data_IF_535751831861
#
_entry.id   IF_535751831861
#
_cell.length_a   1.000
_cell.length_b   1.000
_cell.length_c   1.000
_cell.angle_alpha   90.00
_cell.angle_beta   90.00
_cell.angle_gamma   90.00
#
_symmetry.space_group_name_H-M   'P 1'
#
loop_
_entity.id
_entity.type
_entity.pdbx_description
1 polymer ?
#
# COMPACT_ATOMS: atom_id res chain seq x y z
N UNK A 1 -35.08 44.08 -22.35
CA UNK A 1 -35.36 42.39 -21.92
C UNK A 1 -34.82 42.24 -20.49
N UNK A 2 -35.75 41.82 -19.32
CA UNK A 2 -34.70 40.86 -18.14
C UNK A 2 -34.58 39.69 -17.99
N UNK A 3 -33.49 39.18 -18.01
CA UNK A 3 -33.62 37.43 -17.15
C UNK A 3 -33.54 37.52 -15.39
N UNK A 4 -34.16 36.37 -15.25
CA UNK A 4 -33.91 36.46 -13.53
C UNK A 4 -32.48 36.40 -12.86
N UNK A 5 -31.47 35.94 -13.94
CA UNK A 5 -30.16 35.94 -13.66
C UNK A 5 -29.10 36.43 -14.19
N UNK A 6 -28.56 37.16 -14.51
CA UNK A 6 -27.27 37.70 -15.34
C UNK A 6 -26.48 36.86 -15.29
N UNK A 7 -26.09 35.59 -14.68
CA UNK A 7 -24.96 34.55 -14.64
C UNK A 7 -25.86 33.00 -14.23
N UNK A 8 -25.89 32.10 -14.94
CA UNK A 8 -26.59 30.86 -15.06
C UNK A 8 -25.68 29.80 -15.12
N UNK A 9 -24.65 29.42 -14.16
CA UNK A 9 -24.47 28.03 -14.10
C UNK A 9 -25.07 26.67 -13.88
N UNK A 10 -24.84 25.71 -14.79
CA UNK A 10 -25.07 24.54 -15.44
C UNK A 10 -24.39 23.77 -15.79
N UNK A 11 -24.73 22.21 -15.68
CA UNK A 11 -23.88 21.40 -15.99
C UNK A 11 -23.80 21.45 -17.80
N UNK A 12 -22.83 20.47 -18.21
CA UNK A 12 -22.82 19.88 -19.77
C UNK A 12 -23.84 19.15 -20.04
N UNK A 13 -24.71 18.88 -19.48
CA UNK A 13 -25.90 18.03 -19.40
C UNK A 13 -27.23 18.58 -20.02
N UNK A 14 -27.07 18.44 -21.71
CA UNK A 14 -28.45 18.97 -22.40
C UNK A 14 -29.48 18.47 -21.55
N UNK A 15 -29.91 17.65 -21.20
CA UNK A 15 -31.00 17.12 -20.56
C UNK A 15 -31.50 18.35 -19.48
N UNK A 16 -30.31 18.61 -19.08
CA UNK A 16 -30.48 19.43 -17.68
C UNK A 16 -30.92 21.25 -18.06
N UNK A 17 -30.19 21.24 -19.33
CA UNK A 17 -29.80 22.47 -19.21
C UNK A 17 -31.38 23.48 -20.03
N UNK A 18 -31.81 24.30 -18.88
CA UNK A 18 -33.22 25.06 -19.44
C UNK A 18 -32.73 26.37 -19.73
N UNK A 19 -33.00 26.77 -20.92
CA UNK A 19 -33.00 28.37 -21.22
C UNK A 19 -33.64 29.30 -20.52
N UNK A 20 -33.14 30.39 -20.14
CA UNK A 20 -33.89 31.32 -18.86
C UNK A 20 -35.13 32.13 -19.93
N UNK A 21 -36.19 31.62 -18.95
CA UNK A 21 -37.30 33.03 -19.90
C UNK A 21 -37.06 34.27 -19.18
N UNK A 22 -37.46 34.91 -19.77
CA UNK A 22 -37.75 36.75 -19.72
C UNK A 22 -38.62 36.90 -18.54
N UNK A 23 -38.37 37.70 -17.65
CA UNK A 23 -39.41 38.22 -16.47
C UNK A 23 -40.58 38.59 -16.97
N UNK A 24 -40.35 39.35 -18.07
CA UNK A 24 -41.90 39.67 -18.69
C UNK A 24 -41.83 38.54 -19.63
N UNK A 25 -42.89 38.24 -19.99
CA UNK A 25 -43.45 36.95 -20.93
C UNK A 25 -43.49 37.48 -22.44
N UNK A 26 -42.78 36.85 -23.25
CA UNK A 26 -42.92 37.68 -24.81
C UNK A 26 -44.30 38.07 -25.35
N UNK A 27 -44.37 38.94 -25.85
CA UNK A 27 -45.75 39.08 -25.90
C UNK A 27 -46.19 38.19 -27.37
N UNK A 28 -47.58 37.70 -27.67
CA UNK A 28 -47.79 36.79 -28.40
C UNK A 28 -47.48 37.40 -30.13
N UNK A 29 -47.92 38.58 -30.00
CA UNK A 29 -47.57 38.94 -31.83
C UNK A 29 -46.06 39.57 -32.13
N UNK A 30 -44.83 39.37 -31.08
CA UNK A 30 -43.64 39.41 -31.24
C UNK A 30 -42.71 38.34 -32.00
N UNK A 31 -41.97 38.76 -32.71
CA UNK A 31 -41.27 37.66 -33.52
C UNK A 31 -39.33 37.95 -32.98
N UNK A 32 -39.22 36.77 -32.63
CA UNK A 32 -38.01 36.88 -31.82
C UNK A 32 -37.14 36.13 -31.98
N UNK A 33 -35.57 35.81 -32.21
CA UNK A 33 -34.92 35.07 -32.15
C UNK A 33 -33.79 35.05 -31.02
N UNK A 34 -33.20 34.05 -30.94
CA UNK A 34 -32.01 33.38 -29.74
C UNK A 34 -31.11 33.19 -30.83
N UNK A 35 -30.13 34.05 -29.90
CA UNK A 35 -28.24 33.09 -30.60
C UNK A 35 -27.19 33.10 -29.16
N UNK A 36 -26.18 32.61 -29.83
CA UNK A 36 -25.35 32.52 -28.31
C UNK A 36 -24.06 32.87 -29.17
N UNK A 37 -23.47 34.04 -28.34
CA UNK A 37 -22.38 34.46 -28.32
C UNK A 37 -20.93 33.59 -28.56
N UNK A 38 -21.04 32.30 -27.84
CA UNK A 38 -19.92 31.32 -28.23
C UNK A 38 -21.07 29.81 -28.62
N UNK A 39 -20.86 29.53 -29.73
CA UNK A 39 -21.48 28.25 -30.36
C UNK A 39 -21.24 26.77 -30.01
N UNK A 40 -19.57 26.91 -29.49
CA UNK A 40 -18.92 26.35 -29.59
C UNK A 40 -19.30 25.62 -27.95
N UNK A 41 -19.90 26.18 -26.99
CA UNK A 41 -20.09 26.48 -25.66
C UNK A 41 -21.82 25.83 -25.15
N UNK A 42 -22.34 26.90 -26.07
CA UNK A 42 -24.05 26.55 -25.77
C UNK A 42 -24.63 27.36 -27.79
N UNK A 43 -24.90 25.92 -28.51
CA UNK A 43 -25.24 25.99 -29.62
C UNK A 43 -26.83 26.00 -30.05
N UNK A 44 -27.53 27.20 -29.36
CA UNK A 44 -29.12 27.51 -29.73
C UNK A 44 -29.87 27.43 -31.15
N UNK A 45 -30.38 26.96 -31.63
CA UNK A 45 -31.24 27.59 -32.80
C UNK A 45 -32.07 28.78 -32.74
N UNK A 46 -32.55 29.63 -33.38
CA UNK A 46 -33.31 30.88 -33.43
C UNK A 46 -34.37 30.71 -32.43
N UNK A 47 -35.25 29.60 -32.63
CA UNK A 47 -36.41 29.60 -31.50
C UNK A 47 -36.55 28.98 -30.40
N UNK A 48 -34.76 29.03 -29.59
CA UNK A 48 -34.42 29.06 -28.56
C UNK A 48 -33.99 27.26 -28.01
N UNK A 49 -33.99 26.23 -28.99
CA UNK A 49 -33.52 24.97 -28.87
C UNK A 49 -31.75 25.04 -28.63
N UNK A 50 -31.95 24.05 -28.13
CA UNK A 50 -30.30 23.94 -27.47
C UNK A 50 -30.10 22.60 -28.06
N UNK A 51 -28.78 22.69 -29.25
CA UNK A 51 -28.78 21.18 -30.15
C UNK A 51 -27.38 20.66 -29.18
N UNK A 52 -26.29 21.51 -28.62
CA UNK A 52 -25.17 21.01 -28.25
C UNK A 52 -25.21 22.07 -27.09
N UNK A 53 -24.16 21.64 -26.13
CA UNK A 53 -23.66 22.11 -25.12
C UNK A 53 -21.68 21.34 -25.17
N UNK A 54 -21.02 22.54 -24.52
CA UNK A 54 -19.69 21.86 -23.92
C UNK A 54 -19.10 23.61 -22.74
N UNK A 55 -18.22 23.20 -21.99
CA UNK A 55 -17.75 23.50 -20.79
C UNK A 55 -17.07 24.96 -21.76
N UNK A 56 -17.77 26.02 -20.81
CA UNK A 56 -16.92 27.35 -20.83
C UNK A 56 -18.26 28.67 -20.58
N UNK A 57 -18.00 29.22 -21.34
CA UNK A 57 -18.90 30.52 -21.11
C UNK A 57 -19.54 31.40 -22.40
N UNK A 58 -20.93 31.09 -22.75
CA UNK A 58 -21.51 31.72 -23.84
C UNK A 58 -22.45 33.14 -23.14
N UNK A 59 -22.60 33.96 -23.83
CA UNK A 59 -23.52 34.86 -23.50
C UNK A 59 -24.69 34.36 -24.73
N UNK A 60 -25.80 34.17 -24.27
CA UNK A 60 -27.42 33.87 -24.62
C UNK A 60 -28.24 35.02 -25.08
N UNK A 61 -28.27 35.82 -26.28
CA UNK A 61 -28.99 37.13 -26.17
C UNK A 61 -30.64 36.82 -26.85
N UNK A 62 -31.46 37.37 -26.42
CA UNK A 62 -32.89 36.99 -27.06
C UNK A 62 -33.09 38.37 -27.56
N UNK A 63 -33.26 38.50 -28.95
CA UNK A 63 -33.51 39.60 -29.48
C UNK A 63 -35.54 40.00 -30.05
N UNK A 64 -36.13 40.84 -30.16
CA UNK A 64 -37.48 40.82 -30.25
C UNK A 64 -37.30 41.59 -31.84
N UNK A 65 -37.45 41.48 -32.92
CA UNK A 65 -37.39 42.20 -34.36
C UNK A 65 -38.65 43.28 -34.25
N UNK A 66 -37.82 44.32 -35.13
CA UNK A 66 -38.78 45.35 -35.13
C UNK A 66 -39.93 45.25 -36.13
N UNK A 67 -41.33 45.00 -35.82
CA UNK A 67 -42.53 44.89 -36.32
C UNK A 67 -43.36 45.91 -36.43
N UNK A 68 -44.72 46.11 -36.62
CA UNK A 68 -45.86 47.35 -36.74
C UNK A 68 -45.92 47.36 -35.29
N UNK A 69 -45.88 46.37 -34.30
CA UNK A 69 -45.85 46.51 -32.96
C UNK A 69 -45.08 46.69 -31.77
N UNK A 70 -43.81 46.66 -32.06
CA UNK A 70 -42.64 46.37 -31.39
C UNK A 70 -41.75 47.25 -31.86
N UNK A 71 -40.88 48.03 -30.89
CA UNK A 71 -39.28 48.24 -31.50
C UNK A 71 -38.60 47.42 -31.22
N UNK A 72 -37.08 47.36 -32.17
CA UNK A 72 -36.44 45.70 -31.24
C UNK A 72 -35.69 46.53 -29.95
N UNK A 73 -35.89 45.33 -29.62
CA UNK A 73 -35.47 45.16 -27.75
C UNK A 73 -34.51 43.95 -27.65
N UNK A 74 -33.59 44.26 -27.01
CA UNK A 74 -32.56 42.43 -26.35
C UNK A 74 -32.88 42.68 -25.15
N UNK A 75 -32.33 41.16 -24.42
CA UNK A 75 -31.74 40.94 -23.57
C UNK A 75 -30.51 40.07 -23.20
N UNK A 76 -29.66 39.88 -22.49
CA UNK A 76 -28.94 39.02 -22.75
C UNK A 76 -28.63 37.82 -21.14
N UNK A 77 -28.35 36.70 -20.88
CA UNK A 77 -27.35 36.60 -19.58
C UNK A 77 -26.24 35.31 -20.06
N UNK A 78 -25.61 35.81 -19.21
CA UNK A 78 -24.37 34.56 -19.40
C UNK A 78 -24.76 33.15 -18.92
N UNK A 79 -24.70 32.06 -19.78
CA UNK A 79 -24.67 31.24 -19.61
C UNK A 79 -23.05 30.51 -19.16
N UNK A 80 -22.72 29.96 -18.01
CA UNK A 80 -21.60 28.89 -17.03
C UNK A 80 -21.67 27.70 -17.26
N UNK A 81 -21.01 26.67 -18.26
CA UNK A 81 -20.99 25.32 -18.92
C UNK A 81 -19.89 24.63 -17.66
N UNK A 82 -20.20 24.21 -16.67
CA UNK A 82 -19.77 23.30 -16.17
C UNK A 82 -19.54 21.77 -16.93
N UNK A 83 -18.47 21.38 -16.41
CA UNK A 83 -18.38 19.48 -16.37
C UNK A 83 -17.63 18.65 -15.52
N UNK A 84 -17.78 17.46 -15.30
CA UNK A 84 -17.58 16.70 -14.18
C UNK A 84 -15.36 17.31 -14.72
N UNK A 85 -14.46 17.10 -13.86
CA UNK A 85 -13.23 17.20 -13.94
C UNK A 85 -12.56 15.97 -14.36
N UNK A 86 -11.29 15.72 -15.31
CA UNK A 86 -11.08 14.76 -16.31
C UNK A 86 -9.59 14.07 -15.39
N UNK A 87 -10.32 12.80 -15.25
CA UNK A 87 -9.75 12.48 -14.46
C UNK A 87 -8.67 11.03 -15.29
N UNK A 88 -7.00 11.25 -15.57
CA UNK A 88 -6.56 9.71 -16.09
C UNK A 88 -6.73 8.97 -15.08
N UNK A 89 -6.75 7.18 -15.68
CA UNK A 89 -6.35 6.31 -14.97
C UNK A 89 -4.92 6.32 -13.81
N UNK A 90 -5.26 5.91 -12.29
CA UNK A 90 -4.30 6.35 -11.24
C UNK A 90 -3.24 5.46 -11.63
N UNK A 91 -1.80 6.03 -11.65
CA UNK A 91 -0.48 5.60 -11.93
C UNK A 91 0.02 4.69 -10.55
N UNK A 92 0.27 3.36 -9.83
CA UNK A 92 0.10 3.27 -8.82
C UNK A 92 1.94 1.99 -8.96
N UNK A 93 3.05 2.40 -7.93
CA UNK A 93 4.14 1.80 -7.62
C UNK A 93 3.65 1.46 -6.26
N UNK A 94 4.42 0.06 -5.81
CA UNK A 94 4.30 -0.86 -4.68
C UNK A 94 5.53 -0.87 -4.45
N UNK A 95 6.02 -0.34 -3.07
CA UNK A 95 7.27 -0.73 -1.97
C UNK A 95 7.12 -2.18 -1.62
N UNK A 96 8.01 -2.86 -1.99
CA UNK A 96 8.14 -4.50 -1.49
C UNK A 96 9.33 -4.97 -1.31
N UNK A 97 9.40 -4.82 0.55
CA UNK A 97 11.03 -5.12 1.21
C UNK A 97 11.76 -4.21 0.78
N UNK A 98 11.25 -2.81 0.97
CA UNK A 98 12.76 -1.80 0.50
C UNK A 98 12.75 -1.62 -0.86
N UNK A 99 12.24 -2.32 -2.01
CA UNK A 99 12.18 -1.94 -3.28
C UNK A 99 11.21 -2.01 -3.85
N UNK A 100 11.01 -0.70 -4.93
CA UNK A 100 9.73 -0.22 -5.57
C UNK A 100 9.65 -0.88 -6.83
N UNK A 101 8.20 -1.31 -6.88
CA UNK A 101 8.15 -2.51 -8.25
C UNK A 101 6.48 -1.77 -8.85
N UNK A 102 6.98 -1.22 -10.31
CA UNK A 102 5.67 -1.27 -10.82
C UNK A 102 5.16 -1.79 -11.41
N UNK A 103 3.86 -1.63 -11.59
CA UNK A 103 2.80 -3.01 -12.09
C UNK A 103 2.97 -4.39 -11.40
N UNK A 104 2.96 -4.25 -9.82
CA UNK A 104 2.98 -5.34 -8.73
C UNK A 104 2.00 -6.17 -9.21
N UNK A 105 1.68 -7.38 -8.96
CA UNK A 105 0.63 -8.36 -8.85
C UNK A 105 0.40 -8.32 -7.46
N UNK A 106 1.03 -8.34 -6.57
CA UNK A 106 0.58 -8.04 -5.16
C UNK A 106 1.54 -7.21 -4.34
N UNK A 107 1.41 -6.93 -3.41
CA UNK A 107 1.96 -5.80 -2.31
C UNK A 107 2.55 -6.76 -1.35
N UNK A 108 3.40 -7.30 -1.22
CA UNK A 108 4.21 -7.93 0.47
C UNK A 108 5.08 -6.81 1.35
N UNK A 109 4.60 -6.46 1.60
CA UNK A 109 4.91 -4.80 2.46
C UNK A 109 5.75 -5.94 4.06
N UNK A 110 7.01 -5.31 3.98
CA UNK A 110 7.91 -5.81 5.14
C UNK A 110 8.27 -4.42 6.34
N UNK A 111 8.29 -3.35 5.68
CA UNK A 111 8.64 -2.26 6.61
C UNK A 111 7.52 -1.27 6.38
N UNK A 112 7.99 -0.34 7.91
CA UNK A 112 7.67 0.74 8.08
C UNK A 112 7.82 2.15 6.90
N UNK A 113 8.67 1.83 6.56
CA UNK A 113 8.58 2.90 5.10
C UNK A 113 8.47 2.02 3.60
N UNK A 114 7.99 1.09 3.80
CA UNK A 114 7.21 0.45 2.39
C UNK A 114 5.87 1.67 2.40
N UNK A 115 5.14 1.60 1.05
CA UNK A 115 4.24 2.25 0.78
C UNK A 115 3.80 1.49 -0.69
N UNK A 116 2.44 2.28 -0.77
CA UNK A 116 1.61 2.01 -1.90
C UNK A 116 1.83 3.76 -2.43
N UNK A 117 2.80 4.02 -3.32
CA UNK A 117 2.94 5.53 -3.88
C UNK A 117 1.29 5.47 -5.45
N UNK A 118 0.53 6.47 -5.57
CA UNK A 118 -0.31 6.75 -6.26
C UNK A 118 -0.14 8.02 -6.80
N UNK A 119 0.14 8.25 -8.44
CA UNK A 119 -0.02 9.66 -9.31
C UNK A 119 -1.13 9.71 -9.46
N UNK A 120 -1.98 10.43 -9.46
CA UNK A 120 -3.38 11.07 -10.23
C UNK A 120 -2.87 12.47 -10.86
N UNK A 121 -3.64 12.27 -12.09
CA UNK A 121 -3.66 12.89 -13.37
C UNK A 121 -4.90 13.66 -13.52
N UNK A 122 -4.96 14.88 -13.07
CA UNK A 122 -6.26 15.67 -13.56
C UNK A 122 -5.81 16.93 -14.91
N UNK A 123 -6.44 16.65 -15.95
CA UNK A 123 -5.88 17.41 -16.96
C UNK A 123 -7.08 18.39 -17.23
N UNK A 124 -7.88 18.73 -16.24
CA UNK A 124 -8.78 19.69 -16.30
C UNK A 124 -8.16 21.18 -15.50
N UNK A 125 -7.85 22.12 -16.82
CA UNK A 125 -7.09 23.50 -16.14
C UNK A 125 -8.05 24.51 -15.86
N UNK A 126 -9.24 24.52 -16.57
CA UNK A 126 -10.16 25.69 -16.88
C UNK A 126 -10.85 26.17 -15.68
N UNK A 127 -11.46 27.10 -15.43
CA UNK A 127 -12.70 27.27 -13.85
C UNK A 127 -14.08 26.46 -14.31
N UNK A 128 -13.68 25.92 -15.13
CA UNK A 128 -15.21 24.96 -15.87
C UNK A 128 -15.17 23.28 -15.47
N UNK A 129 -13.70 23.17 -15.30
CA UNK A 129 -13.23 21.95 -15.63
C UNK A 129 -12.26 21.41 -14.68
N UNK A 130 -11.72 22.33 -13.64
CA UNK A 130 -10.61 22.08 -13.09
C UNK A 130 -11.47 21.36 -11.61
N UNK A 131 -10.77 20.35 -10.93
CA UNK A 131 -11.54 19.69 -9.74
C UNK A 131 -10.99 20.68 -8.35
N UNK A 132 -11.44 21.09 -7.63
CA UNK A 132 -11.94 21.71 -6.39
C UNK A 132 -11.12 20.77 -5.20
N UNK A 133 -11.32 19.36 -5.47
CA UNK A 133 -10.94 18.31 -4.55
C UNK A 133 -11.00 16.88 -5.22
N UNK A 134 -9.63 16.34 -4.30
CA UNK A 134 -9.66 15.24 -4.89
C UNK A 134 -9.35 14.28 -3.51
N UNK A 135 -10.20 13.38 -3.58
CA UNK A 135 -10.33 12.22 -2.40
C UNK A 135 -10.09 10.92 -3.06
N UNK A 136 -8.90 10.40 -2.53
CA UNK A 136 -8.15 9.46 -2.88
C UNK A 136 -8.01 8.03 -1.74
N UNK A 137 -8.72 7.13 -1.60
CA UNK A 137 -9.05 5.96 -0.60
C UNK A 137 -8.41 4.77 -1.23
N UNK A 138 -7.85 4.21 -0.55
CA UNK A 138 -7.14 2.58 -0.06
C UNK A 138 -8.70 2.11 0.39
N UNK A 139 -9.09 0.83 -0.96
CA UNK A 139 -10.46 0.19 -0.09
C UNK A 139 -9.89 -1.53 -0.57
N UNK A 140 -10.76 -1.87 0.54
CA UNK A 140 -11.08 -3.32 0.22
C UNK A 140 -12.56 -3.78 0.42
N UNK A 141 -13.20 -4.42 -0.87
CA UNK A 141 -14.46 -4.09 -1.40
C UNK A 141 -15.24 -2.87 -0.62
N UNK A 142 -16.31 -2.69 0.27
CA UNK A 142 -16.82 -1.66 0.19
C UNK A 142 -15.96 -0.79 1.39
N UNK A 143 -14.97 -1.32 2.21
CA UNK A 143 -14.38 -1.08 3.28
C UNK A 143 -13.11 0.08 2.61
N UNK A 144 -13.43 1.63 3.45
CA UNK A 144 -12.32 2.27 3.03
C UNK A 144 -10.89 2.32 4.35
N UNK A 145 -9.64 1.92 3.36
CA UNK A 145 -9.02 1.04 5.14
C UNK A 145 -8.13 2.20 5.12
N UNK A 146 -8.22 3.51 4.26
CA UNK A 146 -6.89 4.56 4.46
C UNK A 146 -7.33 5.71 3.12
N UNK A 147 -7.70 6.97 3.75
CA UNK A 147 -8.03 8.12 2.50
C UNK A 147 -7.20 9.16 2.97
N UNK A 148 -7.26 9.59 1.96
CA UNK A 148 -6.35 11.28 1.97
C UNK A 148 -7.44 12.47 1.23
N UNK A 149 -7.84 13.28 1.46
CA UNK A 149 -8.85 14.33 0.52
C UNK A 149 -7.48 15.73 0.24
N UNK A 150 -7.16 16.38 -0.22
CA UNK A 150 -6.70 17.65 -0.92
C UNK A 150 -7.44 18.53 -1.86
N UNK A 151 -6.77 19.58 -1.34
CA UNK A 151 -7.35 20.39 -2.95
C UNK A 151 -5.76 20.45 -3.66
N UNK A 152 -6.47 20.01 -4.89
CA UNK A 152 -5.38 19.89 -6.02
C UNK A 152 -5.01 21.84 -6.84
N UNK A 153 -3.43 21.63 -6.36
CA UNK A 153 -2.68 22.93 -6.28
C UNK A 153 -2.13 22.68 -8.04
N UNK A 154 -2.25 21.41 -8.28
CA UNK A 154 -1.63 21.15 -10.16
C UNK A 154 -2.02 20.16 -10.35
N UNK A 155 -2.42 20.01 -11.31
CA UNK A 155 -2.38 18.46 -12.63
C UNK A 155 -2.24 17.30 -11.94
N UNK A 156 -0.85 17.05 -11.45
CA UNK A 156 -0.06 16.18 -10.75
C UNK A 156 -0.39 16.11 -9.58
N UNK A 157 -1.03 14.80 -8.77
CA UNK A 157 -0.58 15.04 -7.16
C UNK A 157 -0.11 13.39 -7.39
N UNK A 158 0.64 13.73 -5.80
CA UNK A 158 1.28 12.30 -5.64
C UNK A 158 0.84 11.95 -4.28
N UNK A 159 0.41 11.20 -3.62
CA UNK A 159 0.00 10.28 -2.51
C UNK A 159 0.43 8.92 -2.08
N UNK A 160 1.23 8.93 -0.93
CA UNK A 160 1.38 7.76 -0.48
C UNK A 160 1.09 7.19 0.68
N UNK A 161 0.27 5.81 0.64
CA UNK A 161 -0.34 5.07 1.76
C UNK A 161 0.72 4.20 2.39
N UNK A 162 0.86 4.19 3.75
CA UNK A 162 1.70 3.83 4.29
C UNK A 162 1.40 1.82 4.98
N UNK A 163 2.17 1.13 4.68
CA UNK A 163 1.61 -0.56 5.48
C UNK A 163 1.22 -0.17 6.92
N UNK A 164 0.15 -1.44 6.80
CA UNK A 164 -0.28 -1.48 8.17
C UNK A 164 -0.77 -2.93 8.34
N UNK A 165 -0.68 -3.82 9.52
CA UNK A 165 -0.73 -5.03 9.59
C UNK A 165 -2.40 -5.43 9.60
N UNK A 166 -3.40 -4.54 9.45
CA UNK A 166 -4.56 -4.43 8.97
C UNK A 166 -4.61 -4.64 7.72
N UNK A 167 -4.30 -4.90 6.78
CA UNK A 167 -3.92 -4.60 5.74
C UNK A 167 -3.88 -6.22 4.85
N UNK A 168 -3.20 -6.80 5.55
CA UNK A 168 -2.50 -8.74 5.55
C UNK A 168 -4.01 -9.11 5.04
N UNK A 169 -4.02 -9.92 4.01
CA UNK A 169 -5.15 -11.08 3.25
C UNK A 169 -6.24 -10.15 3.15
N UNK A 170 -5.65 -8.58 2.84
CA UNK A 170 -7.27 -8.10 2.16
C UNK A 170 -6.66 -8.07 0.73
N UNK A 171 -7.50 -7.63 -0.43
CA UNK A 171 -7.61 -7.91 -2.06
C UNK A 171 -7.69 -5.93 -1.66
N UNK A 172 -6.52 -5.15 -1.79
CA UNK A 172 -6.53 -3.83 -1.62
C UNK A 172 -7.26 -3.35 -3.21
N UNK A 173 -7.37 -1.92 -3.29
CA UNK A 173 -7.61 -1.27 -4.59
C UNK A 173 -7.80 0.24 -4.40
N UNK A 174 -7.15 1.41 -5.27
CA UNK A 174 -7.23 2.38 -4.90
C UNK A 174 -8.75 3.24 -6.10
N UNK A 175 -9.14 4.07 -5.14
CA UNK A 175 -10.25 5.00 -5.78
C UNK A 175 -9.96 6.45 -5.27
N UNK A 176 -10.23 6.75 -6.70
CA UNK A 176 -9.88 8.24 -6.58
C UNK A 176 -11.47 8.95 -7.02
N UNK A 177 -11.69 10.38 -6.73
CA UNK A 177 -12.53 10.65 -6.51
C UNK A 177 -12.37 12.35 -6.72
N UNK A 178 -12.69 13.02 -7.79
CA UNK A 178 -12.54 14.28 -8.30
C UNK A 178 -13.24 15.11 -7.81
N UNK A 179 -13.72 16.07 -7.46
CA UNK A 179 -15.13 16.92 -7.24
C UNK A 179 -14.80 18.04 -8.14
N UNK A 180 -15.58 18.79 -8.64
CA UNK A 180 -15.75 19.94 -9.69
C UNK A 180 -16.60 20.40 -9.22
N UNK A 181 -17.32 21.68 -9.93
CA UNK A 181 -18.25 22.47 -9.40
C UNK A 181 -19.45 21.84 -7.93
N UNK A 182 -19.01 22.08 -6.73
CA UNK A 182 -19.75 21.54 -5.81
C UNK A 182 -21.52 21.94 -6.11
N UNK A 183 -21.61 22.85 -6.52
CA UNK A 183 -23.24 23.14 -6.78
C UNK A 183 -24.08 22.28 -7.20
N UNK A 184 -22.98 22.11 -8.41
CA UNK A 184 -23.64 21.11 -9.95
C UNK A 184 -23.20 19.93 -9.08
N UNK A 185 -22.86 19.12 -8.37
CA UNK A 185 -22.60 18.26 -7.65
C UNK A 185 -21.56 17.41 -8.71
N UNK A 186 -20.70 17.76 -9.65
CA UNK A 186 -20.20 17.02 -10.76
C UNK A 186 -18.93 16.72 -10.18
N UNK A 187 -19.23 15.51 -10.54
CA UNK A 187 -17.85 14.39 -10.21
C UNK A 187 -17.13 13.90 -10.77
N UNK A 188 -15.93 13.27 -11.15
CA UNK A 188 -15.33 12.01 -11.93
C UNK A 188 -14.55 11.07 -11.16
N UNK A 189 -14.83 9.95 -11.14
CA UNK A 189 -14.26 8.48 -10.66
C UNK A 189 -13.66 8.11 -10.99
N UNK A 190 -12.59 7.32 -11.03
CA UNK A 190 -11.49 6.67 -11.39
C UNK A 190 -10.89 5.13 -10.03
N UNK A 191 -10.83 4.01 -10.54
CA UNK A 191 -10.84 3.14 -9.77
C UNK A 191 -9.50 2.21 -10.25
N UNK A 192 -8.36 1.83 -9.25
CA UNK A 192 -7.67 0.72 -9.89
C UNK A 192 -8.07 -0.75 -9.87
N UNK A 193 -7.10 -1.87 -10.59
CA UNK A 193 -7.10 -3.00 -9.90
C UNK A 193 -6.77 -3.33 -8.78
N UNK A 194 -7.95 -4.42 -8.24
CA UNK A 194 -7.25 -4.99 -7.32
C UNK A 194 -6.19 -6.05 -7.00
N UNK A 195 -5.37 -5.59 -5.64
CA UNK A 195 -4.04 -6.10 -5.52
C UNK A 195 -3.96 -6.55 -4.29
N UNK A 196 -3.70 -8.14 -4.24
CA UNK A 196 -4.00 -9.02 -2.88
C UNK A 196 -2.30 -8.43 -2.02
N UNK A 197 -3.17 -7.98 -0.68
CA UNK A 197 -1.57 -7.80 0.55
C UNK A 197 -1.43 -8.93 1.06
N UNK A 198 -0.55 -9.61 1.04
CA UNK A 198 -0.22 -11.20 1.48
C UNK A 198 1.93 -10.23 2.16
N UNK A 199 1.44 -11.57 3.22
CA UNK A 199 3.06 -11.80 4.11
C UNK A 199 3.98 -12.24 2.82
N UNK A 200 5.13 -11.76 3.14
CA UNK A 200 6.22 -12.03 2.10
C UNK A 200 6.86 -13.64 2.76
N UNK A 201 7.30 -14.29 2.04
CA UNK A 201 7.97 -15.81 2.74
C UNK A 201 9.12 -15.52 3.55
N UNK A 202 9.21 -15.57 4.84
CA UNK A 202 9.98 -14.58 5.76
C UNK A 202 11.78 -15.14 5.93
N UNK A 203 11.83 -16.10 4.76
CA UNK A 203 13.28 -16.38 4.43
C UNK A 203 13.49 -15.31 3.24
N UNK A 204 12.57 -14.48 2.85
CA UNK A 204 13.14 -13.80 1.44
C UNK A 204 13.47 -12.30 2.52
N UNK A 205 13.14 -11.74 3.35
CA UNK A 205 13.37 -11.00 4.23
C UNK A 205 15.01 -10.78 4.16
N UNK A 206 15.65 -9.71 3.67
CA UNK A 206 16.96 -9.55 3.89
C UNK A 206 17.62 -9.66 4.31
N UNK A 207 18.91 -9.78 4.61
CA UNK A 207 20.19 -9.89 5.62
C UNK A 207 19.88 -10.57 6.64
N UNK A 208 19.06 -11.90 6.70
CA UNK A 208 18.87 -12.79 8.11
C UNK A 208 20.67 -14.17 7.71
N UNK A 209 20.98 -13.79 9.03
CA UNK A 209 22.03 -14.25 9.26
C UNK A 209 22.22 -15.80 10.32
N UNK A 210 22.67 -17.01 9.86
CA UNK A 210 22.44 -17.58 10.72
C UNK A 210 23.49 -18.28 10.93
N UNK A 211 23.96 -18.79 12.41
CA UNK A 211 25.33 -19.23 12.88
C UNK A 211 24.48 -20.03 14.09
N UNK A 212 25.83 -20.50 14.38
CA UNK A 212 25.54 -21.70 15.70
C UNK A 212 27.20 -21.34 16.95
N UNK A 213 27.36 -21.58 17.72
CA UNK A 213 28.03 -21.74 18.74
C UNK A 213 27.84 -23.07 19.24
N UNK A 214 29.21 -24.05 19.45
CA UNK A 214 29.49 -25.48 20.15
C UNK A 214 30.49 -25.32 21.38
N UNK A 215 29.67 -25.85 22.49
CA UNK A 215 30.33 -26.02 23.43
C UNK A 215 29.81 -26.98 24.05
N UNK A 216 31.05 -27.21 25.46
CA UNK A 216 31.23 -28.29 26.39
C UNK A 216 30.95 -28.27 27.81
N UNK A 217 29.76 -27.73 28.20
CA UNK A 217 29.44 -27.53 29.88
C UNK A 217 29.74 -28.48 30.22
N UNK A 218 30.11 -28.07 31.92
CA UNK A 218 30.23 -29.11 33.31
C UNK A 218 28.70 -29.52 33.31
N UNK A 219 28.26 -30.43 34.31
CA UNK A 219 27.58 -30.64 34.82
C UNK A 219 27.28 -30.20 36.36
N UNK A 220 28.37 -29.81 36.45
CA UNK A 220 28.23 -29.27 37.42
C UNK A 220 28.32 -27.59 37.43
N UNK A 221 28.46 -27.23 37.13
CA UNK A 221 28.57 -25.58 36.59
C UNK A 221 28.88 -25.35 34.89
N UNK A 222 27.36 -25.26 34.50
CA UNK A 222 26.98 -24.93 33.36
C UNK A 222 27.82 -23.71 32.45
N UNK A 223 28.57 -22.69 33.50
CA UNK A 223 29.43 -21.57 33.32
C UNK A 223 30.89 -22.02 32.66
N UNK A 224 31.45 -23.31 33.46
CA UNK A 224 32.59 -23.60 32.38
C UNK A 224 31.82 -24.63 31.97
N UNK A 225 33.36 -23.92 30.24
CA UNK A 225 32.84 -24.82 29.13
C UNK A 225 34.59 -25.45 29.04
N UNK A 226 34.33 -26.92 28.33
CA UNK A 226 35.78 -27.46 27.78
C UNK A 226 36.19 -27.40 26.24
N UNK A 227 37.32 -27.91 26.50
CA UNK A 227 37.61 -27.93 24.92
C UNK A 227 37.49 -29.13 24.28
N UNK A 228 36.98 -30.24 24.88
CA UNK A 228 36.87 -31.91 24.67
C UNK A 228 35.58 -32.44 25.62
N UNK A 229 34.93 -33.42 25.15
CA UNK A 229 34.37 -34.18 26.16
C UNK A 229 35.20 -35.31 27.36
N UNK A 230 34.45 -35.91 27.67
CA UNK A 230 35.17 -36.34 28.70
C UNK A 230 35.99 -37.63 28.58
N UNK A 231 37.42 -37.03 28.46
CA UNK A 231 38.61 -38.32 28.47
C UNK A 231 38.27 -39.55 29.35
N UNK A 232 37.97 -39.45 30.40
CA UNK A 232 37.72 -40.87 31.30
C UNK A 232 36.87 -40.28 32.58
N UNK A 233 36.38 -41.48 33.35
CA UNK A 233 35.58 -41.73 34.40
C UNK A 233 35.70 -41.04 35.74
N UNK A 234 37.29 -40.30 35.59
CA UNK A 234 37.27 -39.29 36.91
C UNK A 234 37.71 -38.10 36.27
N UNK A 235 36.88 -37.47 35.27
CA UNK A 235 36.20 -36.21 35.25
C UNK A 235 34.84 -36.20 35.57
N UNK A 236 35.02 -35.12 35.52
CA UNK A 236 33.61 -33.97 35.81
C UNK A 236 32.43 -34.30 34.50
N UNK A 237 31.44 -34.84 34.68
CA UNK A 237 30.44 -35.20 33.20
C UNK A 237 29.92 -33.77 32.38
N UNK A 238 30.01 -34.28 31.10
CA UNK A 238 30.00 -32.93 30.24
C UNK A 238 29.52 -33.09 29.15
N UNK A 239 28.42 -31.79 28.75
CA UNK A 239 27.67 -32.27 27.78
C UNK A 239 28.02 -31.74 26.28
N UNK A 240 27.72 -32.15 25.09
CA UNK A 240 28.06 -31.38 23.95
C UNK A 240 26.46 -30.34 23.66
N UNK A 241 26.95 -28.93 23.72
CA UNK A 241 25.33 -28.40 23.07
C UNK A 241 25.89 -27.24 21.97
N UNK A 242 24.61 -27.05 21.20
CA UNK A 242 24.73 -26.09 20.38
C UNK A 242 24.08 -25.16 20.47
N UNK A 243 24.85 -23.78 20.51
CA UNK A 243 23.64 -22.63 20.87
C UNK A 243 23.18 -21.54 19.28
N UNK A 244 22.20 -22.56 18.75
CA UNK A 244 22.04 -21.59 17.91
C UNK A 244 21.76 -20.06 17.65
N UNK A 245 22.11 -19.20 16.75
CA UNK A 245 22.19 -17.43 16.65
C UNK A 245 22.05 -17.13 15.12
N UNK A 246 21.01 -16.40 15.57
CA UNK A 246 20.37 -15.35 14.40
C UNK A 246 20.90 -13.72 14.51
N UNK A 247 21.12 -13.20 13.03
CA UNK A 247 20.67 -11.64 13.02
C UNK A 247 19.86 -11.03 12.33
N UNK A 248 19.35 -10.19 11.82
CA UNK A 248 18.78 -9.13 11.26
C UNK A 248 19.41 -7.96 11.46
N UNK A 249 19.44 -7.68 10.47
CA UNK A 249 20.51 -6.37 9.40
C UNK A 249 19.64 -5.41 8.50
N UNK A 250 18.51 -5.23 8.66
CA UNK A 250 17.73 -3.83 7.92
C UNK A 250 18.24 -2.68 8.16
N UNK A 251 19.02 -2.72 8.57
CA UNK A 251 19.60 -0.82 8.77
C UNK A 251 18.92 -0.61 10.16
N UNK A 252 18.59 0.91 9.57
CA UNK A 252 17.51 1.51 10.04
C UNK A 252 16.29 1.81 10.34
N UNK A 253 15.56 0.55 9.14
CA UNK A 253 14.55 0.04 9.47
C UNK A 253 13.57 -0.80 10.36
N UNK A 254 12.33 -0.66 10.27
CA UNK A 254 11.61 -0.93 11.31
C UNK A 254 10.68 -2.32 10.69
N UNK A 255 10.12 -3.51 10.78
CA UNK A 255 9.39 -3.85 10.40
C UNK A 255 7.57 -4.18 10.73
N UNK A 256 7.07 -4.32 10.26
CA UNK A 256 5.60 -3.69 10.60
C UNK A 256 4.92 -4.49 11.21
N UNK A 257 5.30 -5.51 11.46
CA UNK A 257 5.24 -6.34 12.72
C UNK A 257 6.38 -7.74 13.10
N UNK A 258 6.38 -8.04 14.12
CA UNK A 258 7.49 -8.97 14.44
C UNK A 258 8.04 -10.47 13.49
N UNK A 259 8.98 -10.20 13.57
CA UNK A 259 9.50 -11.61 12.76
C UNK A 259 10.07 -12.64 13.86
N UNK A 260 9.32 -13.43 13.96
CA UNK A 260 9.46 -14.83 15.55
C UNK A 260 10.60 -15.78 15.07
N UNK A 261 11.25 -16.11 16.02
CA UNK A 261 12.43 -17.08 15.19
C UNK A 261 12.59 -18.24 16.72
N UNK A 262 12.16 -19.61 16.15
CA UNK A 262 12.68 -20.60 17.13
C UNK A 262 13.85 -21.63 16.32
N UNK A 263 14.46 -22.47 16.63
CA UNK A 263 15.31 -23.40 16.35
C UNK A 263 14.92 -24.64 16.88
N UNK A 264 15.34 -25.66 16.10
CA UNK A 264 15.28 -26.93 16.10
C UNK A 264 16.81 -27.89 15.75
N UNK A 265 17.16 -28.72 16.17
CA UNK A 265 18.69 -30.00 16.01
C UNK A 265 17.58 -31.02 15.32
N UNK A 266 17.51 -31.01 13.91
CA UNK A 266 16.58 -32.14 13.22
C UNK A 266 17.53 -33.05 12.75
N UNK A 267 17.06 -34.21 12.46
CA UNK A 267 17.87 -35.71 11.80
C UNK A 267 19.13 -35.66 12.02
N UNK A 268 19.11 -35.83 13.93
CA UNK A 268 20.28 -36.13 14.21
C UNK A 268 20.71 -37.74 13.73
N UNK A 269 22.08 -37.51 13.85
CA UNK A 269 22.71 -38.94 13.38
C UNK A 269 23.87 -39.20 14.26
N UNK A 270 25.14 -40.54 14.52
CA UNK A 270 25.92 -40.99 14.89
C UNK A 270 25.18 -40.69 17.09
N UNK A 271 25.89 -39.72 17.32
CA UNK A 271 26.09 -40.05 18.81
C UNK A 271 25.11 -38.27 19.37
N UNK A 272 24.37 -37.62 18.21
CA UNK A 272 23.86 -36.56 17.96
C UNK A 272 22.42 -36.99 18.41
N UNK A 273 21.37 -35.91 19.38
CA UNK A 273 20.02 -36.13 19.61
C UNK A 273 19.29 -35.36 18.82
N UNK A 274 17.87 -35.45 18.61
CA UNK A 274 17.05 -33.81 18.23
C UNK A 274 16.77 -32.96 19.49
N UNK A 275 16.72 -31.73 19.39
CA UNK A 275 16.25 -30.83 20.31
C UNK A 275 15.92 -30.00 20.13
N UNK A 276 14.49 -29.69 21.20
CA UNK A 276 13.81 -28.39 20.63
C UNK A 276 14.23 -27.66 21.32
N UNK A 277 14.43 -25.98 21.18
CA UNK A 277 15.18 -24.94 22.14
C UNK A 277 13.97 -24.45 22.47
N UNK A 278 12.69 -24.15 22.15
CA UNK A 278 11.39 -24.18 22.86
C UNK A 278 11.75 -22.40 23.06
N UNK A 279 12.19 -21.87 22.03
CA UNK A 279 12.76 -20.41 22.44
C UNK A 279 11.85 -19.32 21.69
N UNK A 280 11.32 -18.17 21.72
CA UNK A 280 10.72 -17.55 20.80
C UNK A 280 10.54 -15.93 21.22
N UNK A 281 11.73 -15.99 20.40
CA UNK A 281 12.47 -14.62 20.11
C UNK A 281 11.68 -13.68 19.01
N UNK A 282 11.54 -12.42 18.94
CA UNK A 282 11.37 -12.13 17.87
C UNK A 282 12.03 -10.53 17.76
N UNK A 283 12.15 -10.09 16.21
CA UNK A 283 12.81 -8.88 15.75
C UNK A 283 11.69 -8.18 15.55
N UNK A 284 11.94 -7.13 15.76
CA UNK A 284 11.25 -5.92 15.35
C UNK A 284 11.81 -4.87 14.15
N UNK A 285 13.27 -4.80 14.49
CA UNK A 285 14.41 -3.71 14.08
C UNK A 285 15.74 -4.43 13.71
N UNK A 286 16.83 -4.19 13.22
CA UNK A 286 18.30 -4.92 13.68
C UNK A 286 18.78 -5.39 14.56
N UNK A 287 19.05 -6.32 14.81
CA UNK A 287 19.32 -7.15 16.13
C UNK A 287 19.98 -8.60 15.85
N UNK A 288 20.52 -9.15 17.00
CA UNK A 288 21.13 -10.46 17.22
C UNK A 288 20.41 -11.35 18.24
N UNK A 289 20.26 -12.41 17.96
CA UNK A 289 19.59 -13.77 19.13
C UNK A 289 20.50 -14.51 19.71
N UNK A 290 20.87 -14.94 20.45
CA UNK A 290 21.53 -16.13 20.44
C UNK A 290 20.95 -17.28 21.47
N UNK A 291 20.39 -18.08 21.55
CA UNK A 291 20.07 -18.96 22.38
C UNK A 291 20.98 -19.21 23.43
N UNK A 292 20.55 -19.00 25.06
CA UNK A 292 22.18 -19.46 25.64
C UNK A 292 21.50 -20.14 27.12
N UNK A 293 20.79 -20.76 26.82
CA UNK A 293 20.38 -21.60 28.25
C UNK A 293 21.41 -23.21 28.27
N UNK A 294 22.26 -23.57 28.99
CA UNK A 294 23.63 -24.55 29.03
C UNK A 294 22.24 -25.65 29.44
N UNK A 295 21.11 -25.53 30.06
CA UNK A 295 20.61 -27.05 31.01
C UNK A 295 21.28 -28.29 29.83
N UNK A 296 20.98 -29.35 30.44
CA UNK A 296 21.30 -30.75 29.80
C UNK A 296 20.44 -31.04 28.84
N UNK A 297 18.63 -30.77 29.34
CA UNK A 297 17.96 -30.75 28.60
C UNK A 297 17.93 -30.67 26.88
N UNK A 298 18.76 -29.31 26.94
CA UNK A 298 19.34 -29.13 25.38
C UNK A 298 20.62 -29.15 24.64
N UNK A 299 21.07 -30.26 25.53
CA UNK A 299 22.92 -31.06 25.15
C UNK A 299 21.71 -31.71 23.77
N UNK A 300 22.77 -31.63 22.64
CA UNK A 300 23.25 -32.84 21.58
C UNK A 300 23.38 -33.73 21.83
N UNK A 301 24.16 -34.10 23.15
CA UNK A 301 24.78 -35.43 23.46
C UNK A 301 25.01 -35.15 24.97
N UNK A 302 23.90 -35.79 26.05
CA UNK A 302 23.77 -35.98 27.21
C UNK A 302 25.67 -36.73 27.54
N UNK A 303 26.24 -36.59 28.83
CA UNK A 303 27.67 -37.50 29.58
C UNK A 303 28.35 -37.74 28.18
N UNK A 304 28.45 -36.58 27.23
CA UNK A 304 29.21 -37.05 26.21
C UNK A 304 30.81 -37.35 26.50
N UNK A 305 31.99 -37.96 25.52
CA UNK A 305 33.07 -38.92 25.96
C UNK A 305 33.68 -38.31 24.56
N UNK A 306 35.40 -38.55 24.66
CA UNK A 306 35.91 -38.04 23.55
C UNK A 306 35.92 -38.78 22.08
N UNK A 307 35.06 -40.21 22.28
CA UNK A 307 35.03 -40.73 21.16
C UNK A 307 33.67 -40.27 20.47
N UNK A 308 32.63 -39.61 21.48
CA UNK A 308 31.67 -39.58 20.94
C UNK A 308 31.97 -38.23 19.18
N UNK A 309 30.73 -38.51 18.49
CA UNK A 309 30.50 -37.29 17.56
C UNK A 309 29.66 -38.18 16.67
N UNK A 310 28.69 -36.61 15.97
CA UNK A 310 27.49 -36.80 15.34
C UNK A 310 27.67 -35.84 14.30
N UNK A 311 26.35 -35.59 13.61
CA UNK A 311 26.06 -34.80 12.85
C UNK A 311 24.27 -34.61 13.08
N UNK A 312 23.89 -33.06 13.00
CA UNK A 312 22.86 -32.90 12.65
C UNK A 312 22.29 -31.76 11.55
N UNK A 313 21.14 -31.33 11.60
CA UNK A 313 20.41 -30.22 11.07
C UNK A 313 20.02 -29.12 11.72
N UNK A 314 21.13 -28.17 11.78
CA UNK A 314 19.69 -26.81 12.40
C UNK A 314 19.35 -26.15 11.46
N UNK A 315 17.60 -26.36 12.00
CA UNK A 315 16.50 -25.64 11.44
C UNK A 315 16.24 -24.36 12.51
N UNK A 316 16.18 -23.16 11.35
CA UNK A 316 15.89 -22.16 12.19
C UNK A 316 14.29 -22.06 11.59
N UNK A 317 13.08 -22.37 12.20
CA UNK A 317 12.26 -21.25 12.09
C UNK A 317 11.75 -19.96 11.90
N UNK A 318 11.54 -19.22 10.86
CA UNK A 318 11.05 -17.68 11.03
C UNK A 318 9.24 -17.90 10.76
N UNK A 319 8.95 -17.33 11.43
CA UNK A 319 7.27 -16.33 11.47
C UNK A 319 7.14 -15.21 11.45
N UNK A 320 6.64 -14.90 10.20
CA UNK A 320 6.22 -13.44 10.02
C UNK A 320 4.80 -13.26 9.59
N UNK A 321 4.01 -12.54 10.43
CA UNK A 321 2.35 -12.94 10.79
C UNK A 321 1.64 -14.72 10.56
N UNK A 322 1.26 -14.64 9.25
CA UNK A 322 0.73 -16.20 8.89
C UNK A 322 1.96 -16.83 7.60
N UNK A 323 2.84 -16.27 7.93
CA UNK A 323 3.78 -16.91 6.75
C UNK A 323 5.13 -17.86 7.28
N UNK A 324 5.43 -18.68 7.48
CA UNK A 324 6.13 -19.75 8.25
C UNK A 324 7.53 -19.81 7.40
N UNK A 325 8.60 -19.97 7.50
CA UNK A 325 9.76 -20.36 6.61
C UNK A 325 11.12 -20.94 7.60
N UNK A 326 11.65 -21.67 6.84
CA UNK A 326 12.45 -22.66 7.33
C UNK A 326 13.66 -21.83 6.35
N UNK A 327 15.26 -21.64 7.61
CA UNK A 327 16.54 -22.37 6.99
C UNK A 327 16.91 -23.14 7.94
N UNK A 328 17.85 -24.11 7.00
CA UNK A 328 18.57 -25.05 7.78
C UNK A 328 20.13 -25.57 6.95
N UNK A 329 20.73 -25.46 7.94
CA UNK A 329 22.15 -26.13 7.46
C UNK A 329 22.30 -27.30 8.43
N UNK A 330 23.21 -28.38 7.79
CA UNK A 330 23.70 -29.46 8.76
C UNK A 330 24.99 -29.23 9.32
N UNK A 331 25.29 -30.02 9.89
CA UNK A 331 26.61 -29.50 10.74
C UNK A 331 26.94 -31.09 11.40
N UNK A 332 28.57 -31.06 11.92
CA UNK A 332 29.03 -32.15 12.17
C UNK A 332 29.60 -32.04 13.84
N UNK A 333 29.83 -32.47 14.74
CA UNK A 333 30.86 -32.15 15.78
C UNK A 333 31.38 -33.03 16.08
N UNK A 334 32.56 -33.24 16.91
CA UNK A 334 33.24 -34.45 17.44
C UNK A 334 33.98 -34.05 19.01
N UNK A 335 33.63 -34.76 19.75
CA UNK A 335 33.75 -34.82 21.78
C UNK A 335 35.31 -34.62 21.64
N UNK A 336 36.47 -35.42 20.62
CA UNK A 336 37.81 -35.15 20.75
C UNK A 336 38.55 -33.89 20.88
N UNK A 337 38.51 -33.15 19.87
CA UNK A 337 38.70 -31.48 20.00
C UNK A 337 37.59 -30.81 20.45
N UNK A 338 36.73 -30.93 20.80
CA UNK A 338 35.68 -29.91 20.85
C UNK A 338 35.53 -28.75 19.72
N UNK A 339 35.39 -29.93 18.09
CA UNK A 339 35.14 -29.25 17.32
C UNK A 339 33.96 -28.88 16.74
N UNK A 340 32.76 -28.11 15.76
CA UNK A 340 31.98 -28.28 15.00
C UNK A 340 32.34 -27.74 13.98
N UNK A 341 31.69 -28.22 12.74
CA UNK A 341 31.99 -27.50 11.69
C UNK A 341 30.50 -27.80 10.28
N UNK A 342 29.84 -26.52 9.84
CA UNK A 342 28.80 -26.54 8.96
C UNK A 342 29.38 -28.03 7.89
N UNK A 343 28.36 -28.41 7.01
CA UNK A 343 28.84 -29.95 6.33
C UNK A 343 27.85 -29.07 5.02
#
# INVERSE_FOLDING_TARGET
MQFAKSNHEVSDNISQFKIQSPIKPIPTKAHYTWSSGAKGVVNITPKGTVNSLSNGEAELTLTIDTNDYFEQSSGSYTAEVYSSPNLLEPTVTYRNNGVDELAATQWLPVYTDDDIKVIVVNTGGSKYTKASQLSVALKSGSTVLDSQELSPTSSRTVINFKPNSHYYTKDVYIEVTALGNQTLHLASQKSTRHVPVRYIDPTKIRNINYSFEFLIPDTRDASVTNSRCQPSHFNSTRHALIQPKTSLNIGGKELIIPLYISHKIINANGDSRNVDFSNNHFFTRSGSYQFDNRSTSYAIKEECWNVHNGEATLQTMLTFGNATGYDRFRFKWDGSNGSSSKI
#
